data_IF_594981701630
#
_entry.id   IF_594981701630
#
_cell.length_a   1.000
_cell.length_b   1.000
_cell.length_c   1.000
_cell.angle_alpha   90.00
_cell.angle_beta   90.00
_cell.angle_gamma   90.00
#
_symmetry.space_group_name_H-M   'P 1'
#
loop_
_entity.id
_entity.type
_entity.pdbx_description
1 polymer ?
#
# COMPACT_ATOMS: atom_id res chain seq x y z
N UNK A 1 -27.48 13.41 -0.23
CA UNK A 1 -28.44 13.78 -0.69
C UNK A 1 -28.85 13.32 -2.08
N UNK A 2 -29.65 12.68 -2.26
CA UNK A 2 -30.68 11.50 -2.53
C UNK A 2 -31.25 12.83 -4.30
N UNK A 3 -30.98 13.82 -4.18
CA UNK A 3 -31.25 14.61 -5.79
C UNK A 3 -30.01 14.81 -6.95
N UNK A 4 -29.23 13.73 -6.63
CA UNK A 4 -28.20 14.46 -7.61
C UNK A 4 -27.85 13.18 -8.62
N UNK A 5 -28.53 11.84 -8.28
CA UNK A 5 -28.54 10.47 -8.69
C UNK A 5 -29.18 10.47 -9.95
N UNK A 6 -28.74 10.28 -10.92
CA UNK A 6 -29.09 10.55 -12.47
C UNK A 6 -29.81 9.52 -12.66
N UNK A 7 -29.06 7.79 -11.88
CA UNK A 7 -29.93 6.68 -12.20
C UNK A 7 -30.49 6.33 -10.60
N UNK A 8 -31.78 5.34 -10.62
CA UNK A 8 -32.31 4.89 -9.54
C UNK A 8 -31.90 3.69 -9.00
N UNK A 9 -31.96 3.07 -7.89
CA UNK A 9 -31.27 2.04 -7.24
C UNK A 9 -31.96 1.06 -8.01
N UNK A 10 -32.98 0.81 -8.79
CA UNK A 10 -33.32 0.02 -9.34
C UNK A 10 -32.43 -0.30 -10.88
N UNK A 11 -31.88 0.38 -11.33
CA UNK A 11 -31.29 0.57 -12.38
C UNK A 11 -29.93 -0.05 -12.29
N UNK A 12 -29.26 0.28 -11.22
CA UNK A 12 -28.23 -0.17 -10.97
C UNK A 12 -28.38 -2.19 -10.97
N UNK A 13 -29.44 -2.36 -10.43
CA UNK A 13 -29.69 -3.78 -10.99
C UNK A 13 -30.16 -3.80 -12.06
N UNK A 14 -30.64 -3.92 -12.28
CA UNK A 14 -31.49 -4.18 -13.72
C UNK A 14 -30.72 -4.05 -14.97
N UNK A 15 -29.29 -3.54 -14.59
CA UNK A 15 -28.17 -3.04 -15.67
C UNK A 15 -26.91 -4.39 -15.41
N UNK A 16 -27.29 -4.62 -14.27
CA UNK A 16 -26.26 -5.80 -13.61
C UNK A 16 -24.89 -4.82 -13.26
N UNK A 17 -25.21 -4.08 -13.25
CA UNK A 17 -23.98 -2.34 -12.59
C UNK A 17 -23.27 -3.20 -11.32
N UNK A 18 -24.71 -3.57 -10.74
CA UNK A 18 -24.01 -3.89 -9.15
C UNK A 18 -23.20 -5.19 -9.32
N UNK A 19 -23.06 -5.91 -10.14
CA UNK A 19 -22.18 -6.97 -10.35
C UNK A 19 -20.80 -6.51 -11.00
N UNK A 20 -20.90 -5.71 -11.68
CA UNK A 20 -19.46 -5.08 -12.07
C UNK A 20 -19.24 -4.14 -10.90
N UNK A 21 -19.61 -3.67 -9.94
CA UNK A 21 -19.43 -3.00 -8.37
C UNK A 21 -18.54 -4.05 -7.77
N UNK A 22 -19.23 -5.15 -7.35
CA UNK A 22 -18.55 -6.70 -6.66
C UNK A 22 -17.39 -7.00 -7.57
N UNK A 23 -17.56 -7.28 -8.52
CA UNK A 23 -16.13 -7.58 -9.29
C UNK A 23 -14.53 -6.16 -8.89
N UNK A 24 -15.39 -5.15 -9.36
CA UNK A 24 -14.19 -4.36 -8.96
C UNK A 24 -13.86 -4.17 -7.65
N UNK A 25 -14.62 -4.06 -6.68
CA UNK A 25 -14.32 -4.60 -4.86
C UNK A 25 -13.83 -5.64 -4.55
N UNK A 26 -13.79 -6.91 -5.32
CA UNK A 26 -13.29 -8.07 -5.05
C UNK A 26 -11.42 -7.66 -5.42
N UNK A 27 -11.38 -7.48 -6.19
CA UNK A 27 -10.24 -7.44 -7.19
C UNK A 27 -9.37 -6.22 -7.02
N UNK A 28 -10.08 -5.37 -5.46
CA UNK A 28 -9.34 -4.02 -5.17
C UNK A 28 -7.82 -4.62 -4.55
N UNK A 29 -6.97 -4.32 -4.67
CA UNK A 29 -5.76 -4.48 -4.17
C UNK A 29 -5.33 -3.45 -2.60
N UNK A 30 -6.31 -2.66 -2.45
CA UNK A 30 -6.27 -1.66 -1.30
C UNK A 30 -8.03 -2.01 -0.63
N UNK A 31 -7.46 -2.34 1.00
CA UNK A 31 -8.81 -2.51 2.00
C UNK A 31 -9.39 -1.20 1.55
N UNK A 32 -8.81 -0.24 1.99
CA UNK A 32 -9.58 1.12 2.40
C UNK A 32 -10.37 1.45 1.20
N UNK A 33 -9.82 1.37 -0.05
CA UNK A 33 -11.04 1.49 -1.40
C UNK A 33 -12.10 0.90 -1.83
N UNK A 34 -12.17 -0.68 -1.30
CA UNK A 34 -12.94 -1.21 -1.45
C UNK A 34 -14.40 -0.96 -1.48
N UNK A 35 -14.80 0.40 -0.37
CA UNK A 35 -16.19 0.94 -0.84
C UNK A 35 -16.45 1.94 -1.45
N UNK A 36 -15.01 2.95 -2.03
CA UNK A 36 -15.42 3.12 -2.86
C UNK A 36 -16.11 2.87 -4.16
N UNK A 37 -15.68 1.60 -4.64
CA UNK A 37 -16.00 0.68 -5.58
C UNK A 37 -17.97 0.40 -5.09
N UNK A 38 -18.46 0.20 -4.27
CA UNK A 38 -19.74 0.00 -3.86
C UNK A 38 -20.38 1.54 -3.79
N UNK A 39 -20.05 2.59 -3.60
CA UNK A 39 -20.37 3.40 -4.07
C UNK A 39 -20.15 4.52 -5.39
N UNK A 40 -19.79 3.78 -6.24
CA UNK A 40 -19.60 4.02 -7.54
C UNK A 40 -21.04 4.26 -8.32
N UNK A 41 -20.56 5.20 -9.18
CA UNK A 41 -21.93 6.16 -9.50
C UNK A 41 -21.45 6.59 -11.12
N UNK A 42 -22.70 6.25 -11.88
CA UNK A 42 -22.16 7.64 -13.35
C UNK A 42 -21.62 8.96 -13.42
N UNK A 43 -21.13 9.09 -14.43
CA UNK A 43 -20.30 9.99 -14.18
C UNK A 43 -21.39 11.27 -14.85
N UNK A 44 -21.44 13.02 -14.29
CA UNK A 44 -22.69 13.41 -14.67
C UNK A 44 -22.05 14.40 -15.65
N UNK A 45 -20.65 14.63 -15.90
CA UNK A 45 -20.24 15.43 -16.97
C UNK A 45 -19.47 15.20 -18.29
N UNK A 46 -19.59 15.25 -19.14
CA UNK A 46 -19.05 14.36 -20.19
C UNK A 46 -17.55 14.40 -20.12
N UNK A 47 -16.73 15.73 -19.73
CA UNK A 47 -15.15 15.78 -19.41
C UNK A 47 -15.40 14.83 -18.71
N UNK A 48 -15.55 14.40 -17.45
CA UNK A 48 -15.12 13.39 -16.54
C UNK A 48 -15.00 12.14 -17.50
N UNK A 49 -16.10 11.66 -18.47
CA UNK A 49 -16.25 10.53 -18.51
C UNK A 49 -14.63 10.50 -19.52
N UNK A 50 -14.33 11.41 -20.54
CA UNK A 50 -13.74 11.86 -21.48
C UNK A 50 -11.86 11.37 -20.57
N UNK A 51 -11.94 12.07 -19.59
CA UNK A 51 -10.37 11.81 -19.10
C UNK A 51 -10.29 10.89 -18.17
N UNK A 52 -11.81 10.03 -17.51
CA UNK A 52 -11.49 8.45 -17.29
C UNK A 52 -11.14 7.52 -18.08
N UNK A 53 -12.01 7.94 -19.53
CA UNK A 53 -11.00 6.78 -20.63
C UNK A 53 -9.55 7.06 -20.84
N UNK A 54 -9.32 8.18 -21.21
CA UNK A 54 -7.90 8.50 -21.30
C UNK A 54 -7.04 7.84 -20.16
N UNK A 55 -6.96 7.92 -18.87
CA UNK A 55 -6.60 7.27 -17.64
C UNK A 55 -6.75 5.45 -18.01
N UNK A 56 -7.88 5.12 -18.67
CA UNK A 56 -8.34 3.90 -18.47
C UNK A 56 -7.22 3.33 -20.08
N UNK A 57 -6.96 4.20 -21.27
CA UNK A 57 -6.13 3.56 -22.38
C UNK A 57 -5.09 3.88 -21.86
N UNK A 58 -4.65 4.75 -21.02
CA UNK A 58 -3.35 4.39 -20.63
C UNK A 58 -2.48 3.82 -19.91
N UNK A 59 -3.53 2.97 -19.14
CA UNK A 59 -3.60 1.75 -18.11
C UNK A 59 -3.30 0.31 -19.04
N UNK A 60 -4.76 0.41 -20.18
CA UNK A 60 -4.88 -0.85 -21.03
C UNK A 60 -3.37 -1.05 -22.39
N UNK A 61 -2.47 0.29 -22.81
CA UNK A 61 -1.71 0.54 -23.58
C UNK A 61 -0.31 0.04 -22.84
N UNK A 62 -0.04 -0.07 -21.26
CA UNK A 62 0.93 -0.36 -20.58
C UNK A 62 0.80 -1.98 -20.71
N UNK A 63 -0.04 -2.11 -20.13
CA UNK A 63 -0.76 -4.40 -19.57
C UNK A 63 -0.69 -4.39 -21.21
N UNK A 64 -0.77 -3.70 -22.39
CA UNK A 64 -0.50 -4.79 -23.79
C UNK A 64 0.79 -4.25 -24.04
N UNK A 65 1.64 -3.85 -23.48
CA UNK A 65 3.35 -3.95 -24.15
C UNK A 65 3.91 -4.66 -22.97
N UNK A 66 3.33 -5.54 -22.06
CA UNK A 66 4.09 -6.53 -20.77
C UNK A 66 4.86 -5.55 -19.91
N UNK A 67 4.16 -4.08 -19.83
CA UNK A 67 5.03 -3.43 -18.80
C UNK A 67 3.84 -2.87 -18.11
N UNK A 68 3.22 -3.55 -17.02
CA UNK A 68 2.11 -3.27 -16.21
C UNK A 68 2.30 -2.83 -15.27
N UNK A 69 1.71 -1.66 -14.38
CA UNK A 69 1.62 -1.14 -13.40
C UNK A 69 2.30 -2.45 -12.31
N UNK A 70 3.68 -1.76 -11.72
CA UNK A 70 3.89 -2.62 -10.57
C UNK A 70 3.79 -2.59 -9.35
N UNK A 71 1.88 -3.08 -9.29
CA UNK A 71 1.19 -2.77 -7.74
C UNK A 71 0.88 -4.33 -7.32
N UNK A 72 1.16 -3.98 -5.70
CA UNK A 72 0.80 -5.54 -5.20
C UNK A 72 -0.24 -5.22 -3.91
N UNK A 73 -0.71 -5.83 -3.78
CA UNK A 73 -1.35 -5.58 -1.84
C UNK A 73 -1.22 -4.66 -1.16
N UNK A 74 -1.86 -3.79 -1.08
CA UNK A 74 -1.44 -2.76 -0.09
C UNK A 74 -1.92 -3.02 1.22
N UNK A 75 -1.12 -2.82 2.02
CA UNK A 75 -1.37 -2.92 3.77
C UNK A 75 -2.54 -1.69 4.01
N UNK A 76 -3.55 -2.30 5.06
CA UNK A 76 -4.12 -1.08 5.74
C UNK A 76 -3.70 -0.51 7.04
N UNK A 77 -2.75 0.23 6.93
CA UNK A 77 -2.66 1.24 8.07
C UNK A 77 -2.86 1.99 8.69
N UNK A 78 -4.52 2.18 8.22
CA UNK A 78 -5.51 3.29 8.95
C UNK A 78 -5.22 2.74 10.56
N UNK A 79 -5.68 1.53 10.72
CA UNK A 79 -6.18 0.76 12.26
C UNK A 79 -5.12 1.23 13.18
N UNK A 80 -3.86 1.74 12.75
CA UNK A 80 -2.68 2.38 13.37
C UNK A 80 -2.02 3.76 13.59
N UNK A 81 -2.11 4.29 12.41
CA UNK A 81 -1.53 5.04 12.20
C UNK A 81 -2.86 6.63 12.91
N UNK A 82 -3.97 6.47 13.06
CA UNK A 82 -4.71 7.41 14.03
C UNK A 82 -4.37 7.26 15.33
N UNK A 83 -3.60 6.27 15.81
CA UNK A 83 -2.81 6.38 17.21
C UNK A 83 -1.36 6.85 17.21
N UNK A 84 -1.12 7.54 15.68
CA UNK A 84 0.63 7.81 16.36
C UNK A 84 0.61 9.27 17.32
N UNK A 85 -0.60 9.96 17.05
CA UNK A 85 -0.93 10.88 18.41
C UNK A 85 -0.59 10.57 19.94
N UNK A 86 -0.94 10.02 19.91
CA UNK A 86 -1.61 9.06 21.53
C UNK A 86 0.01 9.06 22.04
N UNK A 87 0.31 9.83 22.86
CA UNK A 87 1.47 9.98 23.62
C UNK A 87 1.70 8.60 24.26
N UNK A 88 3.08 7.86 24.34
CA UNK A 88 3.09 6.60 24.46
C UNK A 88 3.24 5.29 23.46
N UNK A 89 2.15 5.76 22.56
CA UNK A 89 1.98 4.57 21.37
C UNK A 89 3.33 4.32 21.30
N UNK A 90 3.79 3.09 20.68
CA UNK A 90 4.55 2.16 20.13
C UNK A 90 4.08 1.37 18.88
N UNK A 91 4.94 1.56 17.86
CA UNK A 91 4.90 0.96 16.78
C UNK A 91 5.49 -0.67 17.04
N UNK A 92 4.25 -1.86 16.57
CA UNK A 92 5.18 -2.63 16.57
C UNK A 92 5.78 -3.36 15.24
N UNK A 93 6.68 -4.27 15.23
CA UNK A 93 7.00 -4.80 14.29
C UNK A 93 6.61 -5.08 12.89
N UNK A 94 5.37 -5.38 13.20
CA UNK A 94 4.12 -5.86 12.31
C UNK A 94 3.43 -4.53 11.50
N UNK A 95 3.59 -3.45 12.44
CA UNK A 95 3.15 -2.19 11.80
C UNK A 95 4.99 -1.13 10.91
N UNK A 96 5.42 -1.97 11.35
CA UNK A 96 6.89 -1.78 10.77
C UNK A 96 7.17 -2.09 9.90
N UNK A 97 6.54 -3.55 9.22
CA UNK A 97 6.61 -4.44 8.22
C UNK A 97 5.62 -4.12 6.68
N UNK A 98 4.14 -3.23 7.48
CA UNK A 98 3.11 -2.46 6.73
C UNK A 98 4.18 -1.40 6.22
N UNK A 99 4.47 -0.74 6.80
CA UNK A 99 4.98 0.75 6.29
C UNK A 99 5.96 0.58 5.71
N UNK A 100 6.89 -0.33 5.73
CA UNK A 100 8.37 -1.06 4.74
C UNK A 100 7.24 -1.00 3.17
N UNK A 101 6.50 -1.98 3.37
CA UNK A 101 6.12 -2.44 2.10
C UNK A 101 5.41 -1.35 1.55
N UNK A 102 4.67 -0.75 2.18
CA UNK A 102 4.17 0.80 1.55
C UNK A 102 4.79 1.95 1.09
N UNK A 103 6.32 1.76 2.00
CA UNK A 103 7.06 2.37 0.95
C UNK A 103 7.72 1.45 -0.26
N UNK A 104 8.32 0.79 -0.17
CA UNK A 104 8.78 -0.08 -1.09
C UNK A 104 7.66 -0.35 -2.25
N UNK A 105 6.17 -0.36 -2.22
CA UNK A 105 5.31 -0.21 -3.33
C UNK A 105 5.08 1.43 -3.96
N UNK A 106 5.54 1.81 -2.85
CA UNK A 106 5.23 3.56 -3.71
C UNK A 106 6.70 4.17 -4.35
N UNK A 107 7.78 3.54 -3.74
CA UNK A 107 8.70 3.57 -4.88
C UNK A 107 9.17 2.73 -5.89
N UNK A 108 8.58 1.56 -6.18
CA UNK A 108 7.98 0.90 -7.25
C UNK A 108 7.57 1.58 -8.14
N UNK A 109 5.94 2.08 -7.99
CA UNK A 109 5.15 2.80 -8.88
C UNK A 109 5.57 4.25 -8.80
N UNK A 110 6.44 4.97 -8.19
CA UNK A 110 6.55 6.29 -8.33
C UNK A 110 7.83 6.08 -9.44
N UNK A 111 8.41 4.92 -9.45
CA UNK A 111 9.99 4.93 -10.48
C UNK A 111 9.14 4.69 -12.07
N UNK A 112 8.01 3.66 -11.68
CA UNK A 112 7.10 3.06 -12.90
C UNK A 112 6.79 4.72 -13.81
N UNK A 113 5.79 5.11 -13.23
CA UNK A 113 5.48 5.96 -13.48
C UNK A 113 5.98 7.38 -13.85
N UNK A 114 7.02 7.90 -13.19
CA UNK A 114 7.98 8.54 -13.76
C UNK A 114 8.43 8.35 -14.88
N UNK A 115 8.86 7.41 -15.06
CA UNK A 115 9.54 6.43 -16.44
C UNK A 115 8.68 6.34 -17.72
N UNK A 116 7.42 6.15 -17.46
CA UNK A 116 6.68 6.04 -18.66
C UNK A 116 6.34 6.91 -19.56
N UNK A 117 5.70 6.73 -21.12
CA UNK A 117 5.36 7.83 -22.10
C UNK A 117 3.64 8.22 -21.71
N UNK A 118 3.36 7.70 -20.77
CA UNK A 118 1.76 8.20 -20.45
C UNK A 118 2.07 9.51 -19.30
N UNK A 119 1.59 10.50 -19.80
CA UNK A 119 1.31 12.05 -19.20
C UNK A 119 0.15 12.13 -17.79
N UNK A 120 -0.33 11.27 -18.08
CA UNK A 120 -1.28 11.72 -16.83
C UNK A 120 -1.11 10.68 -15.88
N UNK A 121 -0.18 9.32 -16.10
CA UNK A 121 0.25 8.48 -15.03
C UNK A 121 1.36 9.61 -14.83
N UNK A 122 2.29 10.13 -15.13
CA UNK A 122 3.36 11.14 -14.89
C UNK A 122 2.74 11.83 -13.61
N UNK A 123 1.81 12.28 -13.75
CA UNK A 123 1.43 13.68 -12.70
C UNK A 123 0.75 13.08 -11.70
N UNK A 124 0.59 11.67 -11.28
CA UNK A 124 0.43 10.99 -10.21
C UNK A 124 1.32 10.49 -9.65
N UNK A 125 2.12 10.03 -10.20
CA UNK A 125 4.16 9.85 -10.43
C UNK A 125 4.25 10.96 -9.29
N UNK A 126 4.52 12.08 -9.16
CA UNK A 126 4.84 12.83 -8.72
C UNK A 126 4.56 13.22 -7.16
N UNK A 127 3.08 12.98 -7.34
CA UNK A 127 2.39 13.10 -6.10
C UNK A 127 2.93 11.93 -4.70
N UNK A 128 3.40 10.90 -5.57
CA UNK A 128 3.69 9.63 -4.60
C UNK A 128 5.07 10.06 -3.80
N UNK A 129 4.71 9.77 -2.24
CA UNK A 129 6.35 9.58 -1.36
C UNK A 129 6.78 8.79 -1.51
N UNK A 130 8.02 9.19 -1.45
CA UNK A 130 9.10 7.68 -1.60
C UNK A 130 10.35 8.23 -0.69
N UNK A 131 10.11 7.28 0.29
CA UNK A 131 11.63 7.74 0.97
C UNK A 131 12.36 6.17 1.03
N UNK A 132 13.69 6.36 0.41
CA UNK A 132 14.44 5.73 0.95
C UNK A 132 15.60 5.86 2.22
N UNK A 133 15.44 6.59 2.73
CA UNK A 133 16.21 7.40 4.11
C UNK A 133 15.04 6.38 4.90
N UNK A 134 14.16 6.37 4.88
CA UNK A 134 13.12 5.48 5.90
C UNK A 134 13.39 4.20 5.38
N UNK A 135 13.29 3.20 4.46
CA UNK A 135 13.64 2.34 4.23
C UNK A 135 15.03 1.67 4.64
N UNK A 136 15.87 2.55 4.19
CA UNK A 136 17.48 2.53 5.10
C UNK A 136 17.38 2.25 6.40
N UNK A 137 16.85 2.82 6.90
CA UNK A 137 16.48 2.76 8.72
C UNK A 137 15.45 1.58 9.25
N UNK A 138 14.52 1.11 8.31
CA UNK A 138 14.11 0.19 8.92
C UNK A 138 15.12 -0.99 8.69
N UNK A 139 15.99 -1.32 7.55
CA UNK A 139 16.44 -2.06 6.74
C UNK A 139 17.70 -2.52 8.02
N UNK A 140 18.00 -1.42 8.87
CA UNK A 140 18.63 -1.32 9.81
C UNK A 140 18.50 -2.10 11.31
N UNK A 141 17.60 -2.41 11.37
CA UNK A 141 17.02 -2.33 12.93
C UNK A 141 16.37 -3.87 12.27
N UNK A 142 15.41 -4.40 11.01
CA UNK A 142 15.31 -5.22 11.57
C UNK A 142 15.68 -6.44 9.86
N UNK A 143 15.25 -7.53 10.37
CA UNK A 143 15.73 -8.84 9.34
C UNK A 143 15.40 -8.50 8.14
N UNK A 144 15.38 -9.81 7.05
CA UNK A 144 14.02 -10.03 6.37
C UNK A 144 12.67 -11.16 6.60
N UNK A 145 12.65 -11.33 7.84
CA UNK A 145 11.79 -12.05 8.42
C UNK A 145 10.87 -11.20 9.68
N UNK A 146 11.64 -9.24 9.60
CA UNK A 146 11.12 -8.85 10.64
C UNK A 146 11.23 -9.13 11.94
N UNK A 147 12.16 -9.27 12.23
CA UNK A 147 13.03 -9.48 13.56
C UNK A 147 13.37 -8.30 13.62
N UNK A 148 14.21 -8.19 14.80
CA UNK A 148 14.75 -6.93 15.03
C UNK A 148 16.28 -7.49 14.93
N UNK A 149 17.11 -7.47 14.58
CA UNK A 149 18.73 -7.76 14.23
C UNK A 149 19.43 -7.86 15.55
N UNK A 150 19.81 -8.71 15.87
CA UNK A 150 20.84 -8.82 17.41
C UNK A 150 22.28 -8.06 17.50
N UNK A 151 22.27 -7.01 16.40
CA UNK A 151 23.50 -6.02 16.58
C UNK A 151 22.33 -4.19 16.02
N UNK A 152 20.88 -4.30 16.19
CA UNK A 152 20.24 -3.52 15.41
C UNK A 152 20.65 -2.10 16.24
N UNK A 153 21.10 -2.36 17.71
CA UNK A 153 22.19 -1.35 18.74
C UNK A 153 23.11 -2.08 19.30
N UNK A 154 23.76 -1.38 20.16
CA UNK A 154 25.17 -1.67 20.77
C UNK A 154 25.06 -2.23 22.02
N UNK A 155 24.06 -1.95 22.68
CA UNK A 155 23.21 -2.32 24.15
C UNK A 155 22.95 -3.71 23.88
N UNK A 156 22.02 -3.90 22.82
CA UNK A 156 20.96 -5.22 22.14
C UNK A 156 22.28 -6.52 22.06
N UNK A 157 23.13 -5.79 20.97
CA UNK A 157 24.28 -6.28 20.83
C UNK A 157 25.11 -6.99 21.75
N UNK A 158 25.45 -6.60 22.86
CA UNK A 158 26.33 -6.53 23.85
C UNK A 158 25.52 -7.57 25.13
N UNK A 159 24.08 -7.54 24.99
CA UNK A 159 23.49 -8.56 25.98
C UNK A 159 22.92 -9.48 25.26
N UNK A 160 22.82 -9.65 23.77
CA UNK A 160 22.37 -11.27 23.34
C UNK A 160 23.87 -11.76 23.48
N UNK A 161 25.03 -10.95 22.93
CA UNK A 161 26.60 -12.12 23.67
C UNK A 161 26.26 -12.14 24.66
N UNK A 162 26.26 -11.72 25.86
CA UNK A 162 26.39 -12.18 27.02
C UNK A 162 25.17 -13.31 27.34
N UNK A 163 24.05 -13.16 27.16
CA UNK A 163 23.07 -14.16 26.79
C UNK A 163 23.80 -15.95 26.56
N UNK A 164 24.32 -15.77 25.02
CA UNK A 164 24.77 -16.29 24.57
C UNK A 164 25.35 -16.95 25.42
N UNK A 165 26.85 -16.41 25.76
CA UNK A 165 27.61 -16.62 26.57
C UNK A 165 27.35 -17.54 27.87
N UNK A 166 26.27 -16.91 28.60
CA UNK A 166 25.79 -17.64 29.96
C UNK A 166 25.11 -19.16 29.51
N UNK A 167 24.29 -19.40 28.29
CA UNK A 167 23.85 -20.13 27.78
C UNK A 167 24.98 -21.43 27.23
N UNK A 168 25.67 -20.88 26.92
CA UNK A 168 26.49 -22.20 26.66
C UNK A 168 27.89 -22.54 27.87
N UNK A 169 27.63 -21.93 29.08
CA UNK A 169 28.23 -22.12 30.17
C UNK A 169 27.17 -23.31 31.08
N UNK A 170 25.78 -22.86 30.91
CA UNK A 170 25.02 -23.82 31.34
C UNK A 170 25.26 -25.01 30.85
N UNK A 171 25.16 -25.47 29.20
CA UNK A 171 25.11 -26.28 28.38
C UNK A 171 26.70 -27.37 29.12
N UNK A 172 27.83 -26.76 29.15
CA UNK A 172 28.77 -27.34 29.26
C UNK A 172 28.50 -28.19 30.86
N UNK A 173 27.80 -27.30 31.75
CA UNK A 173 28.01 -27.87 33.09
C UNK A 173 26.87 -28.94 33.56
N UNK A 174 25.98 -29.16 32.74
CA UNK A 174 24.84 -30.25 32.57
C UNK A 174 25.58 -31.46 31.58
#
# INVERSE_FOLDING_TARGET
NLKDSICSADFYRDTGFDVVRCWLKDNCLCSLNKDFFTQLSPFHKPQDITDSQVHSDEFLAAFQRKDPLPLDTIPNISTWTSSLDISGFQLSSENFQQLYQILLISSRVKRFLTKTNFPLWHIHGRNLISSKSAQSEIEKVFDDGFQIKDDANPELKHLTRSLIKTEGKIKETM
#
